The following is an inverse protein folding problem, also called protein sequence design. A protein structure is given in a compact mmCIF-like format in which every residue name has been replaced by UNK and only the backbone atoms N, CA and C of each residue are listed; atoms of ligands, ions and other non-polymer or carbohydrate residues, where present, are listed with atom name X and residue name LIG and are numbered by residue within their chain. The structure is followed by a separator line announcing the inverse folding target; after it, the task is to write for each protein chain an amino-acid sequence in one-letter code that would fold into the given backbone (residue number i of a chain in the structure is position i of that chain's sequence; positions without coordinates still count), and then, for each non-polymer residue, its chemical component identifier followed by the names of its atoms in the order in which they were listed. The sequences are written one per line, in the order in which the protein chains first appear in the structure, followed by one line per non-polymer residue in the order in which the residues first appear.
data_IF_939281488097
#
_entry.id   IF_939281488097
#
_cell.length_a   1.000
_cell.length_b   1.000
_cell.length_c   1.000
_cell.angle_alpha   90.00
_cell.angle_beta   90.00
_cell.angle_gamma   90.00
#
_symmetry.space_group_name_H-M   'P 1'
#
loop_
_entity.id
_entity.type
_entity.pdbx_description
1 polymer ?
#
# COMPACT_ATOMS: atom_id res chain seq x y z
N UNK A 1 10.84 14.96 -16.70
CA UNK A 1 10.36 13.65 -15.51
C UNK A 1 9.71 12.74 -16.15
N UNK A 2 10.08 11.83 -16.87
CA UNK A 2 9.58 10.39 -17.57
C UNK A 2 8.59 10.02 -16.42
N UNK A 3 7.83 9.52 -15.95
CA UNK A 3 6.86 8.56 -15.24
C UNK A 3 6.81 7.20 -16.40
N UNK A 4 8.25 5.96 -15.86
CA UNK A 4 7.53 4.89 -16.28
C UNK A 4 6.31 4.48 -16.45
N UNK A 5 5.94 4.13 -17.56
CA UNK A 5 4.48 3.49 -17.88
C UNK A 5 4.90 2.02 -17.69
N UNK A 6 4.42 1.34 -16.72
CA UNK A 6 4.28 -0.13 -16.53
C UNK A 6 3.07 -0.71 -16.96
N UNK A 7 3.01 -0.76 -18.32
CA UNK A 7 1.70 -1.67 -18.39
C UNK A 7 2.17 -3.19 -18.21
N UNK A 8 0.90 -3.87 -17.42
CA UNK A 8 -0.02 -4.89 -17.54
C UNK A 8 1.32 -6.07 -17.34
N UNK A 9 1.52 -6.78 -16.45
CA UNK A 9 0.56 -8.10 -15.83
C UNK A 9 0.78 -8.68 -14.60
N UNK A 10 -0.22 -9.13 -14.23
CA UNK A 10 0.11 -9.36 -12.49
C UNK A 10 -0.47 -8.75 -11.63
N UNK A 11 -1.65 -8.31 -10.75
CA UNK A 11 -1.74 -7.29 -10.37
C UNK A 11 -1.57 -6.97 -8.70
N UNK A 12 -0.17 -5.87 -9.09
CA UNK A 12 -0.02 -5.56 -7.50
C UNK A 12 0.37 -4.21 -7.43
N UNK A 13 -0.56 -3.61 -6.58
CA UNK A 13 -0.10 -1.87 -6.60
C UNK A 13 1.27 -1.67 -5.86
N UNK A 14 1.91 -1.11 -6.04
CA UNK A 14 3.05 -0.92 -5.66
C UNK A 14 3.31 0.09 -3.99
N UNK A 15 3.80 0.12 -3.55
CA UNK A 15 3.68 1.62 -2.55
C UNK A 15 3.64 2.29 -2.09
N UNK A 16 4.30 3.71 -3.53
CA UNK A 16 4.28 4.73 -4.53
C UNK A 16 2.40 4.92 -4.54
N UNK A 17 1.59 3.77 -5.31
CA UNK A 17 0.66 4.25 -5.77
C UNK A 17 -0.18 4.18 -4.70
N UNK A 18 -0.14 2.86 -3.34
CA UNK A 18 -0.99 3.52 -2.17
C UNK A 18 -0.46 4.45 -1.57
N UNK A 19 0.55 5.07 -1.12
CA UNK A 19 0.62 6.49 -0.86
C UNK A 19 -0.20 7.41 -1.46
N UNK A 20 -0.04 7.31 -2.58
CA UNK A 20 -0.81 8.32 -3.68
C UNK A 20 -2.36 8.21 -3.69
N UNK A 21 -2.92 7.13 -3.23
CA UNK A 21 -4.65 7.08 -2.99
C UNK A 21 -4.67 7.57 -1.95
N UNK A 22 -3.63 7.49 -0.97
CA UNK A 22 -4.43 7.65 0.45
C UNK A 22 -3.67 9.00 1.17
N UNK A 23 -3.09 9.59 0.55
CA UNK A 23 -2.03 10.65 0.97
C UNK A 23 -1.82 10.32 2.58
N UNK A 24 -1.13 9.18 2.51
CA UNK A 24 -0.19 8.19 3.57
C UNK A 24 1.52 8.40 3.09
N UNK A 25 2.33 8.71 3.83
CA UNK A 25 3.63 8.55 3.62
C UNK A 25 3.63 7.59 3.99
N UNK A 26 4.86 6.85 3.37
CA UNK A 26 5.59 5.36 3.20
C UNK A 26 6.36 4.47 4.52
N UNK A 27 6.92 5.94 5.41
CA UNK A 27 7.00 5.66 6.65
C UNK A 27 5.27 4.63 7.23
N UNK A 28 4.24 5.37 7.24
CA UNK A 28 3.12 5.04 7.83
C UNK A 28 2.47 3.79 7.46
N UNK A 29 2.75 3.93 6.13
CA UNK A 29 2.46 2.15 5.32
C UNK A 29 3.41 1.16 5.68
N UNK A 30 4.82 1.34 5.78
CA UNK A 30 5.34 0.44 6.12
C UNK A 30 5.67 0.24 7.87
N UNK A 31 5.19 1.25 8.91
CA UNK A 31 4.97 0.60 10.10
C UNK A 31 3.57 -0.02 10.55
N UNK A 32 2.59 -0.12 9.70
CA UNK A 32 1.28 -0.90 9.98
C UNK A 32 1.59 -2.25 9.33
N UNK A 33 2.65 -2.67 7.98
CA UNK A 33 3.11 -3.61 8.07
C UNK A 33 3.75 -4.35 9.20
N UNK A 34 4.79 -3.68 9.60
CA UNK A 34 5.66 -3.97 10.59
C UNK A 34 4.90 -4.10 12.28
N UNK A 35 3.76 -3.21 12.27
CA UNK A 35 2.56 -3.58 13.01
C UNK A 35 1.69 -4.43 13.67
N UNK A 36 1.71 -5.28 12.16
CA UNK A 36 0.47 -6.15 11.55
C UNK A 36 -0.64 -5.10 11.68
N UNK A 37 -1.30 -4.08 11.45
CA UNK A 37 -2.63 -3.33 10.79
C UNK A 37 -2.71 -4.11 9.74
N UNK A 38 -1.93 -4.13 8.51
CA UNK A 38 -1.95 -4.73 7.14
C UNK A 38 -1.23 -5.74 6.96
N UNK A 39 -2.37 -6.55 6.38
CA UNK A 39 -1.43 -7.98 6.02
C UNK A 39 -0.21 -7.96 5.13
N UNK A 40 1.02 -8.37 5.49
CA UNK A 40 2.01 -8.50 5.06
C UNK A 40 1.61 -8.15 3.18
N UNK A 41 2.31 -7.11 2.40
CA UNK A 41 2.17 -7.89 1.02
C UNK A 41 3.49 -9.03 0.77
N UNK A 42 2.79 -9.55 -0.36
CA UNK A 42 3.19 -10.49 -1.26
C UNK A 42 4.85 -9.60 -1.81
N UNK A 43 6.10 -10.38 -1.33
CA UNK A 43 7.54 -10.01 -2.10
C UNK A 43 7.64 -10.11 -3.07
N UNK A 44 7.96 -10.03 -4.17
CA UNK A 44 8.59 -10.57 -5.77
C UNK A 44 9.92 -10.77 -5.53
N UNK A 45 10.52 -11.88 -6.41
CA UNK A 45 12.58 -11.91 -6.25
C UNK A 45 13.12 -10.52 -6.32
N UNK A 46 12.68 -9.94 -6.62
CA UNK A 46 13.65 -8.63 -6.12
C UNK A 46 13.28 -7.90 -4.79
N UNK A 47 12.80 -8.85 -3.97
CA UNK A 47 12.27 -8.04 -2.95
C UNK A 47 11.33 -7.06 -2.82
N UNK A 48 10.72 -6.90 -3.99
CA UNK A 48 9.64 -5.72 -3.61
C UNK A 48 8.40 -5.58 -3.16
N UNK A 49 7.65 -4.88 -2.71
CA UNK A 49 6.63 -5.19 -1.97
C UNK A 49 5.22 -4.94 -2.70
N UNK A 50 4.45 -5.92 -2.96
CA UNK A 50 3.31 -6.07 -3.57
C UNK A 50 2.21 -5.41 -3.11
N UNK A 51 2.04 -4.93 -2.68
CA UNK A 51 0.48 -4.62 -2.00
C UNK A 51 -0.93 -5.59 -2.76
N UNK A 52 -1.67 -6.48 -2.50
CA UNK A 52 -2.91 -6.55 -3.56
C UNK A 52 -3.96 -5.53 -2.87
N UNK A 53 -5.06 -6.39 -3.93
CA UNK A 53 -6.74 -5.42 -3.01
C UNK A 53 -6.94 -5.38 -1.97
N UNK A 54 -6.43 -6.57 -1.76
CA UNK A 54 -7.08 -6.91 0.07
C UNK A 54 -6.33 -5.68 1.08
N UNK A 55 -4.72 -5.41 0.64
CA UNK A 55 -4.14 -4.52 1.85
C UNK A 55 -4.70 -3.28 1.55
N UNK A 56 -4.81 -2.96 0.34
CA UNK A 56 -5.53 -1.56 0.15
C UNK A 56 -7.06 -1.65 0.56
N UNK A 57 -7.92 -2.43 0.46
CA UNK A 57 -9.24 -2.80 1.20
C UNK A 57 -8.92 -2.62 2.77
N UNK A 58 -7.67 -3.35 3.54
CA UNK A 58 -7.72 -2.74 5.01
C UNK A 58 -6.67 -1.63 5.33
N UNK A 59 -5.89 -0.88 4.36
CA UNK A 59 -5.58 0.39 4.36
C UNK A 59 -7.14 1.91 4.66
N UNK A 60 -7.71 1.74 3.55
CA UNK A 60 -9.19 2.40 3.27
C UNK A 60 -9.64 2.27 4.55
N UNK A 61 -10.07 0.83 5.21
CA UNK A 61 -10.50 0.87 6.46
C UNK A 61 -9.95 1.43 7.65
N UNK A 62 -8.56 1.26 7.81
CA UNK A 62 -7.97 1.87 8.66
C UNK A 62 -7.95 3.39 9.12
N UNK A 63 -8.06 3.97 7.84
CA UNK A 63 -8.19 5.34 7.36
C UNK A 63 -8.93 5.93 7.73
N UNK A 64 -10.27 5.48 7.18
CA UNK A 64 -11.87 5.85 7.41
C UNK A 64 -11.70 5.31 9.05
N UNK A 65 -11.68 4.42 9.34
CA UNK A 65 -11.58 4.63 11.18
C UNK A 65 -11.04 5.67 11.75
N UNK A 66 -9.46 5.51 11.93
CA UNK A 66 -8.88 7.12 12.45
C UNK A 66 -9.83 8.19 11.85
N UNK A 67 -10.13 8.52 11.11
CA UNK A 67 -10.83 10.07 10.38
C UNK A 67 -12.27 10.08 10.89
N UNK A 68 -12.59 8.73 11.35
CA UNK A 68 -14.19 8.79 12.15
C UNK A 68 -13.87 9.62 13.81
N UNK A 69 -12.94 9.11 14.46
CA UNK A 69 -12.61 9.60 15.85
C UNK A 69 -11.63 10.71 16.08
N UNK A 70 -11.96 11.61 15.23
CA UNK A 70 -11.74 13.22 15.60
C UNK A 70 -12.47 14.08 15.18
#
# INVERSE_FOLDING_TARGET
MKKPKDTSSAAGFKAYQVCGLFDISKATLFRWEREGVITEPARDWRNWRLYTRKNVDEIEKIIRARKAVV
#
